data_IF_241165210752
#
_entry.id   IF_241165210752
#
_cell.length_a   1.000
_cell.length_b   1.000
_cell.length_c   1.000
_cell.angle_alpha   90.00
_cell.angle_beta   90.00
_cell.angle_gamma   90.00
#
_symmetry.space_group_name_H-M   'P 1'
#
loop_
_entity.id
_entity.type
_entity.pdbx_description
1 polymer ?
#
# COMPACT_ATOMS: atom_id res chain seq x y z
N UNK A 1 -7.55 -11.92 11.92
CA UNK A 1 -6.82 -10.98 11.38
C UNK A 1 -7.34 -10.56 9.68
N UNK A 2 -7.32 -9.45 9.20
CA UNK A 2 -7.35 -9.28 7.80
C UNK A 2 -6.30 -9.10 7.47
N UNK A 3 -6.10 -9.02 5.67
CA UNK A 3 -4.89 -8.59 5.08
C UNK A 3 -5.43 -7.89 4.45
N UNK A 4 -4.65 -6.55 4.41
CA UNK A 4 -5.09 -5.45 2.91
C UNK A 4 -3.63 -4.91 2.54
N UNK A 5 -4.33 -5.18 1.37
CA UNK A 5 -3.07 -4.75 0.01
C UNK A 5 -3.71 -3.66 -0.88
N UNK A 6 -2.19 -2.56 -0.67
CA UNK A 6 -2.46 -1.32 -1.41
C UNK A 6 -1.48 -1.31 -2.06
N UNK A 7 -1.69 -0.78 -3.70
CA UNK A 7 -0.50 -0.16 -4.58
C UNK A 7 -0.66 1.17 -4.39
N UNK A 8 0.60 2.08 -4.30
CA UNK A 8 0.79 3.38 -4.77
C UNK A 8 1.51 4.05 -5.44
N UNK A 9 1.93 5.18 -5.88
CA UNK A 9 3.22 5.33 -6.51
C UNK A 9 4.18 5.43 -5.54
N UNK A 10 5.64 5.59 -5.65
CA UNK A 10 6.92 5.51 -5.02
C UNK A 10 6.92 6.60 -4.00
N UNK A 11 6.53 7.94 -4.46
CA UNK A 11 6.51 8.80 -3.78
C UNK A 11 5.44 9.14 -2.40
N UNK A 12 4.76 8.11 -2.45
CA UNK A 12 3.65 8.05 -1.34
C UNK A 12 3.83 7.01 -0.74
N UNK A 13 4.80 6.57 -0.82
CA UNK A 13 5.22 5.07 0.19
C UNK A 13 5.26 5.51 1.91
N UNK A 14 5.56 6.58 2.35
CA UNK A 14 6.61 6.69 3.02
C UNK A 14 4.98 6.93 4.05
N UNK A 15 4.27 8.09 3.10
CA UNK A 15 2.92 8.93 3.92
C UNK A 15 1.79 7.73 4.09
N UNK A 16 2.03 6.94 3.29
CA UNK A 16 0.91 5.74 3.62
C UNK A 16 1.33 4.81 4.44
N UNK A 17 2.67 4.19 4.72
CA UNK A 17 3.30 3.43 5.85
C UNK A 17 3.19 4.31 6.87
N UNK A 18 3.12 5.31 6.78
CA UNK A 18 2.72 6.48 8.90
C UNK A 18 1.18 5.95 8.91
N UNK A 19 0.56 6.36 8.10
CA UNK A 19 -1.15 6.66 8.02
C UNK A 19 -1.48 5.38 8.59
N UNK A 20 -1.78 4.30 7.62
CA UNK A 20 -1.84 2.75 7.88
C UNK A 20 -1.51 2.26 9.33
N UNK A 21 -0.26 2.38 9.52
CA UNK A 21 0.16 2.35 10.76
C UNK A 21 -0.22 3.09 11.90
N UNK A 22 -0.65 4.20 11.94
CA UNK A 22 -1.08 5.08 12.83
C UNK A 22 -2.52 4.28 13.24
N UNK A 23 -3.53 4.63 12.02
CA UNK A 23 -4.96 4.33 12.15
C UNK A 23 -5.10 2.67 12.23
N UNK A 24 -4.01 1.63 12.64
CA UNK A 24 -3.60 0.33 13.07
C UNK A 24 -3.97 0.15 14.58
N UNK A 25 -2.89 1.15 15.09
CA UNK A 25 -2.24 0.73 16.31
C UNK A 25 -3.23 1.08 17.48
N UNK A 26 -3.59 0.20 17.92
CA UNK A 26 -4.16 0.24 19.43
C UNK A 26 -3.20 -0.09 20.90
N UNK A 27 -1.91 -0.12 20.82
CA UNK A 27 -0.86 -0.16 21.81
C UNK A 27 -0.74 -1.44 22.21
N UNK A 28 -1.28 -2.42 22.00
CA UNK A 28 -1.38 -3.98 22.01
C UNK A 28 -0.48 -5.01 21.34
N UNK A 29 -0.37 -5.69 21.96
CA UNK A 29 0.30 -7.27 21.10
C UNK A 29 -0.40 -7.47 20.29
N UNK A 30 -0.60 -7.72 18.78
CA UNK A 30 -1.16 -8.00 17.86
C UNK A 30 -1.81 -6.84 17.00
N UNK A 31 -1.26 -5.67 16.97
CA UNK A 31 -1.48 -4.75 15.72
C UNK A 31 -0.89 -4.83 14.79
N UNK A 32 -0.25 -6.19 14.63
CA UNK A 32 0.32 -6.71 13.22
C UNK A 32 1.50 -5.41 12.47
N UNK A 33 1.73 -6.05 11.05
CA UNK A 33 3.00 -5.37 10.49
C UNK A 33 2.24 -4.95 8.99
N UNK A 34 2.82 -3.81 8.74
CA UNK A 34 2.75 -3.04 7.17
C UNK A 34 4.33 -3.72 6.87
N UNK A 35 3.91 -4.35 5.49
CA UNK A 35 5.33 -4.15 4.65
C UNK A 35 5.10 -3.59 3.35
N UNK A 36 6.26 -3.41 2.63
CA UNK A 36 6.23 -2.86 1.34
C UNK A 36 7.40 -3.86 0.40
N UNK A 37 6.32 -3.65 -0.52
CA UNK A 37 7.03 -4.38 -1.98
C UNK A 37 7.15 -3.64 -2.90
N UNK A 38 8.37 -3.58 -3.45
CA UNK A 38 8.40 -3.08 -5.15
C UNK A 38 7.53 -3.87 -6.05
N UNK A 39 6.24 -2.90 -6.31
CA UNK A 39 5.53 -3.70 -7.91
C UNK A 39 6.46 -2.94 -8.96
N UNK A 40 6.64 -4.05 -10.04
CA UNK A 40 7.75 -3.53 -11.14
C UNK A 40 6.84 -2.78 -12.21
N UNK A 41 5.68 -3.22 -12.43
CA UNK A 41 4.27 -2.42 -13.49
C UNK A 41 3.20 -2.57 -12.84
N UNK A 42 2.31 -1.43 -13.19
CA UNK A 42 1.08 -2.24 -12.97
C UNK A 42 -0.34 -1.99 -14.38
N UNK A 43 -1.21 -2.47 -14.93
CA UNK A 43 -1.41 -2.10 -15.56
C UNK A 43 -3.64 -2.00 -15.50
N UNK A 44 -4.00 -1.14 -15.93
CA UNK A 44 -5.26 -1.04 -15.96
C UNK A 44 -6.06 -1.71 -17.08
N UNK A 45 -7.04 -2.65 -16.64
CA UNK A 45 -7.40 -3.82 -17.67
C UNK A 45 -8.24 -3.27 -18.60
N UNK A 46 -9.10 -2.25 -18.38
CA UNK A 46 -10.15 -1.23 -19.11
C UNK A 46 -9.82 -0.57 -19.83
N UNK A 47 -8.38 0.14 -19.64
CA UNK A 47 -8.13 0.84 -20.39
C UNK A 47 -6.33 0.65 -21.23
N UNK A 48 -5.77 -0.32 -20.61
CA UNK A 48 -4.06 -0.73 -21.28
C UNK A 48 -3.67 0.11 -20.64
N UNK A 49 -3.67 1.66 -20.41
CA UNK A 49 -2.63 2.07 -19.97
C UNK A 49 -1.42 1.46 -18.72
N UNK A 50 -0.37 1.72 -18.54
CA UNK A 50 0.55 0.98 -17.56
C UNK A 50 1.85 1.98 -17.11
N UNK A 51 2.18 1.15 -15.64
CA UNK A 51 3.33 2.44 -15.14
C UNK A 51 2.32 2.57 -13.76
N UNK A 52 3.09 4.08 -13.51
CA UNK A 52 2.70 5.06 -12.42
C UNK A 52 1.44 5.78 -12.44
N UNK A 53 1.15 5.61 -13.78
CA UNK A 53 0.07 6.66 -13.73
C UNK A 53 -1.30 5.77 -13.65
N UNK A 54 -1.47 4.69 -13.33
CA UNK A 54 -2.33 3.81 -13.13
C UNK A 54 -2.49 2.99 -11.37
N UNK A 55 -1.53 3.77 -10.69
CA UNK A 55 -1.70 3.70 -9.12
C UNK A 55 -1.28 4.78 -8.56
#
# INVERSE_FOLDING_TARGET
>A
MVRVEVVCADARVEDWTRALAEAAQTGRRGDGKVFVLPVADAVDIRTLQTGDTVV
#
